data_IF_803771504241
#
_entry.id   IF_803771504241
#
_cell.length_a   1.000
_cell.length_b   1.000
_cell.length_c   1.000
_cell.angle_alpha   90.00
_cell.angle_beta   90.00
_cell.angle_gamma   90.00
#
_symmetry.space_group_name_H-M   'P 1'
#
loop_
_entity.id
_entity.type
_entity.pdbx_description
1 polymer ?
#
# COMPACT_ATOMS: atom_id res chain seq x y z
N UNK A 1 -13.45 0.13 53.76
CA UNK A 1 -13.91 -0.14 52.35
C UNK A 1 -12.87 -1.39 52.44
N UNK A 2 -14.00 -2.39 51.24
CA UNK A 2 -14.04 -3.55 51.44
C UNK A 2 -13.14 -4.26 50.63
N UNK A 3 -12.36 -5.05 50.96
CA UNK A 3 -11.23 -5.86 49.52
C UNK A 3 -12.17 -5.90 48.34
N UNK A 4 -13.44 -6.61 48.47
CA UNK A 4 -14.34 -7.11 47.70
C UNK A 4 -14.41 -6.00 46.46
N UNK A 5 -14.32 -4.44 46.74
CA UNK A 5 -14.33 -3.61 45.88
C UNK A 5 -12.98 -3.58 44.77
N UNK A 6 -11.55 -3.48 45.62
CA UNK A 6 -10.67 -3.83 44.57
C UNK A 6 -10.68 -5.11 43.89
N UNK A 7 -11.01 -6.01 44.32
CA UNK A 7 -11.66 -7.48 43.89
C UNK A 7 -12.41 -7.27 42.35
N UNK A 8 -13.04 -6.48 42.75
CA UNK A 8 -14.31 -5.92 41.45
C UNK A 8 -13.25 -5.29 40.55
N UNK A 9 -12.98 -4.09 40.68
CA UNK A 9 -11.97 -3.30 39.94
C UNK A 9 -11.44 -4.38 38.75
N UNK A 10 -10.50 -5.16 39.02
CA UNK A 10 -9.55 -5.69 38.54
C UNK A 10 -10.11 -6.76 37.50
N UNK A 11 -11.52 -6.93 37.35
CA UNK A 11 -12.04 -7.66 36.12
C UNK A 11 -12.51 -7.19 35.06
N UNK A 12 -11.89 -7.10 33.76
CA UNK A 12 -12.70 -6.85 32.74
C UNK A 12 -14.00 -7.41 32.69
N UNK A 13 -15.30 -6.50 32.53
CA UNK A 13 -16.38 -7.21 32.69
C UNK A 13 -16.22 -8.14 31.78
N UNK A 14 -17.25 -9.27 31.56
CA UNK A 14 -17.25 -10.06 30.26
C UNK A 14 -17.66 -9.49 28.96
N UNK A 15 -18.69 -8.43 28.83
CA UNK A 15 -19.27 -8.15 27.94
C UNK A 15 -17.45 -7.20 26.90
N UNK A 16 -16.81 -6.58 27.50
CA UNK A 16 -15.99 -5.83 27.25
C UNK A 16 -14.78 -6.59 26.64
N UNK A 17 -14.71 -8.57 27.31
CA UNK A 17 -13.77 -9.36 26.13
C UNK A 17 -14.54 -10.00 25.78
N UNK A 18 -15.32 -10.35 25.39
CA UNK A 18 -16.44 -10.74 24.67
C UNK A 18 -16.70 -9.82 23.03
N UNK A 19 -16.58 -8.60 23.40
CA UNK A 19 -16.64 -7.18 22.28
C UNK A 19 -15.21 -7.46 21.76
N UNK A 20 -14.14 -7.78 22.54
CA UNK A 20 -12.62 -7.69 22.22
C UNK A 20 -12.24 -8.75 21.22
N UNK A 21 -12.74 -9.90 21.75
CA UNK A 21 -12.79 -11.36 20.70
C UNK A 21 -13.33 -11.04 19.64
N UNK A 22 -14.68 -10.48 19.60
CA UNK A 22 -15.28 -10.62 18.14
C UNK A 22 -14.71 -9.63 16.88
N UNK A 23 -14.29 -8.47 17.28
CA UNK A 23 -13.37 -7.47 16.93
C UNK A 23 -12.07 -8.44 16.64
N UNK A 24 -11.14 -9.18 17.18
CA UNK A 24 -10.12 -9.93 17.10
C UNK A 24 -10.44 -11.21 15.83
N UNK A 25 -11.58 -11.68 15.85
CA UNK A 25 -12.09 -12.82 15.09
C UNK A 25 -12.63 -12.07 13.48
N UNK A 26 -13.18 -11.08 13.48
CA UNK A 26 -13.71 -10.20 12.30
C UNK A 26 -12.72 -10.11 11.34
N UNK A 27 -11.72 -9.34 12.31
CA UNK A 27 -10.09 -9.16 11.95
C UNK A 27 -9.07 -10.59 11.00
N UNK A 28 -9.06 -11.30 11.60
CA UNK A 28 -8.55 -12.89 11.39
C UNK A 28 -9.53 -12.92 10.28
N UNK A 29 -10.71 -12.84 10.23
CA UNK A 29 -11.22 -13.58 8.97
C UNK A 29 -11.01 -12.63 7.89
N UNK A 30 -11.07 -11.03 8.24
CA UNK A 30 -10.72 -10.57 6.97
C UNK A 30 -9.31 -10.43 6.42
N UNK A 31 -8.01 -11.09 7.27
CA UNK A 31 -7.10 -11.19 6.58
C UNK A 31 -6.99 -12.69 5.71
N UNK A 32 -7.71 -13.92 6.11
CA UNK A 32 -8.08 -15.03 5.54
C UNK A 32 -8.34 -14.75 4.66
N UNK A 33 -10.01 -13.94 3.77
CA UNK A 33 -10.20 -13.64 3.25
C UNK A 33 -9.35 -12.71 1.79
N UNK A 34 -8.65 -11.56 2.71
CA UNK A 34 -7.86 -10.78 1.65
C UNK A 34 -6.38 -11.00 2.24
N UNK A 35 -5.90 -12.10 1.74
CA UNK A 35 -4.42 -12.36 1.79
C UNK A 35 -3.71 -11.06 1.22
N UNK A 36 -2.50 -10.92 1.87
CA UNK A 36 -1.41 -9.59 0.90
C UNK A 36 -1.10 -9.94 -0.43
N UNK A 37 -1.17 -9.19 -1.03
CA UNK A 37 -1.25 -9.33 -2.29
C UNK A 37 -0.36 -8.63 -3.09
N UNK A 38 0.87 -9.19 -4.03
CA UNK A 38 1.83 -8.26 -4.56
C UNK A 38 1.66 -8.80 -6.12
N UNK A 39 1.68 -7.35 -6.86
CA UNK A 39 1.61 -6.80 -8.07
C UNK A 39 2.56 -6.73 -8.76
N UNK A 40 3.14 -7.10 -9.88
CA UNK A 40 4.16 -6.81 -10.68
C UNK A 40 3.93 -6.18 -12.00
N UNK A 41 4.32 -4.89 -11.96
CA UNK A 41 4.17 -3.76 -12.94
C UNK A 41 4.88 -3.82 -14.49
N UNK A 42 4.69 -3.36 -15.44
CA UNK A 42 5.64 -3.18 -16.50
C UNK A 42 5.49 -1.73 -17.26
N UNK A 43 6.32 -1.17 -17.41
CA UNK A 43 5.82 0.61 -17.71
C UNK A 43 6.42 0.76 -19.05
N UNK A 44 5.27 0.92 -20.24
CA UNK A 44 6.36 0.75 -21.56
C UNK A 44 6.56 2.29 -21.88
N UNK A 45 8.02 2.88 -21.45
CA UNK A 45 8.06 4.26 -21.94
C UNK A 45 7.82 4.93 -23.49
N UNK A 46 7.80 3.98 -24.24
CA UNK A 46 7.68 4.50 -25.51
C UNK A 46 6.05 5.05 -25.63
N UNK A 47 5.09 5.20 -24.97
CA UNK A 47 3.68 5.99 -24.78
C UNK A 47 4.23 7.12 -23.69
N UNK A 48 4.05 8.05 -24.43
CA UNK A 48 3.83 9.39 -23.00
C UNK A 48 2.86 9.19 -21.98
N UNK A 49 2.69 9.63 -20.50
CA UNK A 49 1.72 9.45 -19.50
C UNK A 49 2.29 10.64 -18.71
N UNK A 50 0.78 11.67 -18.92
CA UNK A 50 1.27 12.64 -17.61
C UNK A 50 0.10 12.22 -16.55
N UNK A 51 0.87 12.40 -14.79
CA UNK A 51 -0.45 11.63 -13.86
C UNK A 51 -0.71 10.32 -14.33
N UNK A 52 -0.48 9.58 -14.90
CA UNK A 52 -1.54 8.21 -15.25
C UNK A 52 -1.51 7.31 -14.08
N UNK A 53 -2.62 6.74 -13.31
CA UNK A 53 -2.51 5.73 -12.39
C UNK A 53 -2.12 4.26 -12.79
N UNK A 54 -0.98 3.94 -11.84
CA UNK A 54 -0.08 2.67 -12.43
C UNK A 54 -0.71 1.60 -12.01
N UNK A 55 -2.13 1.36 -11.52
CA UNK A 55 -2.78 0.34 -12.02
C UNK A 55 -3.70 0.40 -13.38
N UNK A 56 -3.91 1.21 -13.46
CA UNK A 56 -4.67 1.65 -15.25
C UNK A 56 -3.80 1.22 -16.51
N UNK A 57 -2.60 1.46 -15.71
CA UNK A 57 -1.46 0.87 -17.40
C UNK A 57 -0.43 -0.39 -17.14
N UNK A 58 -0.46 -1.10 -16.21
CA UNK A 58 0.07 -2.40 -15.76
C UNK A 58 -1.04 -2.96 -14.97
N UNK A 59 -2.33 -3.35 -15.35
CA UNK A 59 -2.69 -4.46 -15.05
C UNK A 59 -3.52 -4.73 -13.31
N UNK A 60 -3.35 -3.77 -12.65
CA UNK A 60 -3.57 -3.69 -11.13
C UNK A 60 -5.02 -3.08 -10.38
N UNK A 61 -5.87 -3.22 -10.96
CA UNK A 61 -6.83 -2.33 -10.89
C UNK A 61 -7.29 -3.30 -9.66
N UNK A 62 -8.14 -2.77 -8.43
CA UNK A 62 -7.80 -3.30 -7.31
C UNK A 62 -7.16 -3.83 -6.58
N UNK A 63 -5.97 -3.01 -6.77
CA UNK A 63 -4.71 -2.89 -5.89
C UNK A 63 -4.39 -2.08 -4.98
N UNK A 64 -5.32 -0.75 -5.04
CA UNK A 64 -5.00 0.20 -4.52
C UNK A 64 -6.46 0.41 -3.55
N UNK A 65 -7.06 -0.27 -3.35
CA UNK A 65 -8.82 -0.30 -2.69
C UNK A 65 -8.41 -0.12 -1.60
N UNK A 66 -8.48 1.34 -1.26
CA UNK A 66 -8.52 2.14 0.19
C UNK A 66 -10.15 2.32 0.80
N UNK A 67 -11.09 1.80 0.10
CA UNK A 67 -12.58 2.17 0.26
C UNK A 67 -13.12 1.13 1.38
N UNK A 68 -11.91 -0.09 1.74
CA UNK A 68 -12.18 -1.58 2.36
C UNK A 68 -12.26 -1.43 3.69
N UNK A 69 -13.24 -2.10 4.35
CA UNK A 69 -13.90 -2.16 5.90
C UNK A 69 -12.40 -2.19 6.90
N UNK A 70 -11.55 -2.33 6.46
CA UNK A 70 -9.97 -2.17 7.16
C UNK A 70 -9.14 -1.38 5.97
N UNK A 71 -9.00 0.00 6.21
CA UNK A 71 -7.16 -0.12 5.88
C UNK A 71 -6.42 -0.39 4.87
N UNK A 72 -6.41 -0.79 4.22
CA UNK A 72 -4.44 -1.56 3.57
C UNK A 72 -3.65 -0.33 3.28
N UNK A 73 -2.65 -1.08 3.61
CA UNK A 73 -1.01 -0.30 3.73
C UNK A 73 -0.42 -1.19 2.38
N UNK A 74 -0.36 -0.16 1.26
CA UNK A 74 0.27 -0.31 0.33
C UNK A 74 1.84 -0.25 0.58
N UNK A 75 2.24 -1.18 0.34
CA UNK A 75 4.11 -1.26 0.49
C UNK A 75 4.80 -1.31 -1.16
N UNK A 76 5.19 -0.22 -1.60
CA UNK A 76 6.03 -0.51 -3.00
C UNK A 76 7.63 -0.71 -2.97
N UNK A 77 7.96 -1.68 -3.37
CA UNK A 77 9.36 -2.09 -3.91
C UNK A 77 9.83 -1.95 -5.07
N UNK A 78 9.99 -0.95 -5.33
CA UNK A 78 10.81 -0.54 -6.68
C UNK A 78 12.13 -0.88 -6.86
N UNK A 79 11.43 -2.36 -7.98
CA UNK A 79 12.79 -3.46 -8.45
C UNK A 79 13.01 -2.96 -10.40
N UNK A 80 13.54 -1.66 -10.23
CA UNK A 80 14.22 -1.30 -11.63
C UNK A 80 14.72 -0.04 -11.73
N UNK A 81 16.59 0.02 -12.05
CA UNK A 81 16.70 0.98 -12.36
C UNK A 81 16.81 1.19 -14.46
N UNK A 82 15.96 1.75 -14.91
CA UNK A 82 16.06 2.01 -16.49
C UNK A 82 17.09 2.87 -16.26
N UNK A 83 17.13 3.15 -17.80
CA UNK A 83 18.38 4.26 -17.84
C UNK A 83 16.54 5.38 -18.90
N UNK A 84 16.02 5.08 -19.04
CA UNK A 84 14.49 6.45 -19.31
C UNK A 84 14.12 7.18 -18.05
N UNK A 85 13.63 8.18 -18.44
CA UNK A 85 13.13 9.29 -17.62
C UNK A 85 11.84 9.06 -16.99
N UNK A 86 11.73 9.06 -15.77
CA UNK A 86 10.05 8.81 -15.26
C UNK A 86 10.05 9.72 -14.30
N UNK A 87 9.04 9.56 -13.53
CA UNK A 87 8.23 10.14 -11.47
C UNK A 87 7.62 9.40 -11.59
N UNK A 88 7.71 8.97 -10.55
CA UNK A 88 6.37 8.37 -9.56
C UNK A 88 5.89 9.36 -8.32
N UNK A 89 4.23 9.42 -8.10
CA UNK A 89 3.69 10.34 -7.27
C UNK A 89 2.99 9.83 -6.39
N UNK A 90 3.07 9.25 -5.16
CA UNK A 90 2.64 9.09 -4.47
C UNK A 90 1.48 9.78 -3.30
N UNK A 91 0.59 9.45 -3.29
CA UNK A 91 -0.57 10.19 -2.82
C UNK A 91 -1.04 9.19 -1.15
N UNK A 92 -0.73 10.11 0.02
CA UNK A 92 -0.37 9.47 1.04
C UNK A 92 -1.75 10.07 2.17
N UNK A 93 -1.60 9.25 3.21
CA UNK A 93 -2.88 10.13 3.69
C UNK A 93 -3.14 11.29 3.89
N UNK A 94 -3.94 11.79 4.30
CA UNK A 94 -4.80 13.19 4.05
C UNK A 94 -3.93 14.32 3.03
N UNK A 95 -3.55 13.83 1.99
CA UNK A 95 -3.49 14.42 0.53
C UNK A 95 -2.26 15.12 -0.05
N UNK A 96 -1.65 14.36 1.23
CA UNK A 96 0.07 14.58 1.15
C UNK A 96 0.49 13.96 -0.21
N UNK A 97 1.36 14.63 -0.81
CA UNK A 97 2.36 13.85 -2.31
C UNK A 97 3.85 14.17 -2.28
N UNK A 98 4.23 12.86 -2.30
CA UNK A 98 5.60 12.49 -2.58
C UNK A 98 5.86 12.29 -3.70
N UNK A 99 6.83 13.10 -4.46
CA UNK A 99 7.25 12.89 -5.60
C UNK A 99 8.49 12.14 -6.28
N UNK A 100 9.26 11.28 -6.64
CA UNK A 100 10.46 10.82 -6.95
C UNK A 100 10.58 10.17 -8.31
N UNK A 101 11.57 10.92 -8.76
CA UNK A 101 12.32 10.65 -9.91
C UNK A 101 13.18 9.39 -10.02
N UNK A 102 13.43 8.54 -11.25
CA UNK A 102 14.28 7.32 -11.13
C UNK A 102 15.90 7.92 -11.24
N UNK A 103 16.20 9.19 -10.81
CA UNK A 103 17.36 9.59 -10.49
C UNK A 103 17.38 9.25 -8.83
N UNK A 104 16.51 9.78 -8.23
CA UNK A 104 16.14 9.39 -6.77
C UNK A 104 16.04 8.23 -6.09
N UNK A 105 15.65 6.87 -6.98
CA UNK A 105 15.57 5.79 -7.18
C UNK A 105 16.79 4.83 -7.17
N UNK A 106 17.58 4.79 -6.46
CA UNK A 106 18.92 3.76 -6.73
C UNK A 106 18.73 2.75 -7.14
N UNK A 107 19.36 1.69 -7.94
CA UNK A 107 18.87 0.21 -8.70
C UNK A 107 19.06 -0.87 -7.66
N UNK A 108 17.80 -1.05 -7.47
CA UNK A 108 17.27 -2.25 -5.94
C UNK A 108 16.38 -1.75 -4.76
N UNK A 109 16.37 -0.48 -4.83
CA UNK A 109 16.31 0.54 -3.65
C UNK A 109 14.64 0.04 -3.26
N UNK A 110 14.55 -0.16 -2.20
CA UNK A 110 13.50 -1.17 -1.54
C UNK A 110 12.67 0.79 -0.80
N UNK A 111 11.59 1.23 -1.41
CA UNK A 111 10.81 2.52 -0.64
C UNK A 111 9.68 1.63 0.03
N UNK A 112 10.06 1.65 1.19
CA UNK A 112 9.08 1.75 2.52
C UNK A 112 8.35 2.96 2.36
N UNK A 113 7.36 2.76 2.05
CA UNK A 113 5.83 3.86 2.27
C UNK A 113 4.61 3.61 1.96
N UNK A 114 3.91 3.95 2.79
CA UNK A 114 2.54 4.18 2.85
C UNK A 114 1.96 4.59 1.89
N UNK A 115 1.09 4.21 1.27
CA UNK A 115 0.08 4.96 0.31
C UNK A 115 -1.04 4.66 -0.04
N UNK A 116 -2.27 5.41 -0.55
CA UNK A 116 -3.32 4.91 -1.64
C UNK A 116 -3.37 4.76 -2.87
N UNK A 117 -2.87 5.99 -3.50
CA UNK A 117 -2.51 5.79 -5.00
C UNK A 117 -0.82 6.09 -5.82
N UNK A 118 -0.93 5.90 -6.58
CA UNK A 118 0.16 5.91 -7.12
C UNK A 118 0.16 6.67 -8.95
N UNK A 119 1.13 7.17 -9.37
CA UNK A 119 0.75 7.62 -10.41
C UNK A 119 1.95 7.51 -11.11
N UNK A 120 2.21 7.81 -12.60
CA UNK A 120 3.19 7.63 -13.48
C UNK A 120 3.29 9.02 -14.15
N UNK A 121 4.50 9.49 -14.45
CA UNK A 121 4.68 10.52 -15.31
C UNK A 121 6.06 10.27 -16.01
N UNK A 122 5.70 9.98 -17.43
CA UNK A 122 7.10 10.08 -18.61
C UNK A 122 6.54 10.49 -19.67
N UNK A 123 7.92 11.66 -20.68
CA UNK A 123 7.74 11.42 -21.53
C UNK A 123 7.83 10.40 -22.50
N UNK A 124 7.48 10.21 -23.95
CA UNK A 124 7.47 8.96 -24.58
C UNK A 124 8.98 8.74 -25.12
N UNK A 125 9.88 7.94 -24.83
CA UNK A 125 10.88 7.90 -24.78
C UNK A 125 11.49 6.04 -25.78
N UNK A 126 12.18 5.89 -27.09
CA UNK A 126 12.36 4.67 -27.57
C UNK A 126 13.88 4.03 -27.44
N UNK A 127 13.97 2.78 -27.43
CA UNK A 127 15.45 2.29 -26.78
C UNK A 127 16.04 1.94 -25.80
N UNK A 128 14.64 2.65 -25.04
CA UNK A 128 15.14 2.69 -23.30
C UNK A 128 14.82 1.71 -22.50
N UNK A 129 15.31 1.17 -21.49
CA UNK A 129 14.81 0.29 -20.65
C UNK A 129 13.45 0.37 -19.65
N UNK A 130 12.26 -0.49 -20.12
CA UNK A 130 11.23 0.11 -18.87
C UNK A 130 11.28 -0.19 -17.90
N UNK A 131 10.71 0.37 -17.04
CA UNK A 131 10.79 -0.04 -15.37
C UNK A 131 10.10 -0.73 -14.96
N UNK A 132 9.85 -1.63 -13.97
CA UNK A 132 9.06 -2.16 -13.04
C UNK A 132 9.44 -2.21 -11.78
N UNK A 133 7.85 -2.51 -11.70
CA UNK A 133 7.40 -2.25 -9.78
C UNK A 133 6.80 -3.28 -9.33
N UNK A 134 6.83 -3.38 -7.91
CA UNK A 134 6.83 -4.75 -7.60
C UNK A 134 5.74 -4.46 -6.63
N UNK A 135 4.72 -4.28 -6.26
CA UNK A 135 3.50 -3.28 -5.19
C UNK A 135 2.99 -4.40 -4.59
N UNK A 136 3.55 -4.55 -3.11
CA UNK A 136 2.84 -5.21 -1.70
C UNK A 136 1.91 -4.29 -1.14
N UNK A 137 0.36 -5.01 -1.52
CA UNK A 137 -0.46 -4.90 -0.38
C UNK A 137 -0.68 -5.57 0.78
N UNK A 138 -0.32 -4.94 2.05
CA UNK A 138 -0.28 -5.48 3.05
C UNK A 138 -1.89 -4.94 4.41
N UNK A 139 -2.51 -5.99 4.45
CA UNK A 139 -4.05 -5.71 4.96
C UNK A 139 -3.11 -4.98 7.28
N UNK A 140 -2.97 -4.27 7.06
CA UNK A 140 -3.02 -4.00 8.74
C UNK A 140 -3.49 -4.47 9.66
N UNK A 141 -3.56 -5.77 9.98
CA UNK A 141 -4.57 -6.49 10.40
C UNK A 141 -3.94 -6.09 12.67
#
# INVERSE_FOLDING_TARGET
MNRLQELLGKFTPLDVVIDEVLKRLDKILYKSRFPNEIAKFTVDLSIERDKKKLSSIGGGEGLFDYNAKYPSWHYLKVLIKGDGVWTLTFELAGKRTISLTNEEILRGDEIFLEFYELYFTNEAQTGVVNPVFWIEKRYNV
#
